data_IF_284537722805
#
_entry.id   IF_284537722805
#
_cell.length_a   1.000
_cell.length_b   1.000
_cell.length_c   1.000
_cell.angle_alpha   90.00
_cell.angle_beta   90.00
_cell.angle_gamma   90.00
#
_symmetry.space_group_name_H-M   'P 1'
#
loop_
_entity.id
_entity.type
_entity.pdbx_description
1 polymer ?
#
# COMPACT_ATOMS: atom_id res chain seq x y z
N UNK A 1 8.11 29.66 78.61
CA UNK A 1 7.82 30.26 77.99
C UNK A 1 8.85 29.81 76.63
N UNK A 2 8.33 29.33 75.29
CA UNK A 2 8.98 29.74 74.56
C UNK A 2 8.46 29.49 73.24
N UNK A 3 7.67 30.47 71.97
CA UNK A 3 7.09 30.18 71.10
C UNK A 3 7.28 29.83 70.08
N UNK A 4 8.00 28.62 69.22
CA UNK A 4 8.47 27.74 68.06
C UNK A 4 7.52 28.69 66.76
N UNK A 5 8.03 29.87 66.27
CA UNK A 5 8.41 30.88 65.33
C UNK A 5 8.31 29.88 64.28
N UNK A 6 7.32 28.93 63.80
CA UNK A 6 7.68 28.46 62.02
C UNK A 6 7.89 29.60 61.23
N UNK A 7 8.74 28.88 59.90
CA UNK A 7 9.42 29.87 59.44
C UNK A 7 8.33 30.08 57.86
N UNK A 8 6.81 30.70 58.12
CA UNK A 8 6.55 31.13 57.36
C UNK A 8 6.81 30.77 55.50
N UNK A 9 8.07 31.62 55.15
CA UNK A 9 9.10 31.67 54.21
C UNK A 9 9.17 30.25 53.68
N UNK A 10 9.60 29.27 54.28
CA UNK A 10 9.99 27.89 53.76
C UNK A 10 8.85 27.21 53.50
N UNK A 11 7.73 27.40 54.22
CA UNK A 11 6.27 26.70 54.07
C UNK A 11 5.57 27.25 52.54
N UNK A 12 5.98 28.44 52.20
CA UNK A 12 5.21 29.50 51.35
C UNK A 12 6.00 28.89 49.93
N UNK A 13 7.39 28.29 50.05
CA UNK A 13 7.91 27.64 49.06
C UNK A 13 7.48 26.49 48.47
N UNK A 14 8.04 25.81 49.75
CA UNK A 14 7.18 24.16 49.38
C UNK A 14 5.36 24.45 48.59
N UNK A 15 4.96 25.02 48.82
CA UNK A 15 3.52 24.81 48.65
C UNK A 15 3.75 25.41 47.43
N UNK A 16 3.95 26.19 46.81
CA UNK A 16 4.30 26.83 45.34
C UNK A 16 5.09 25.82 44.43
N UNK A 17 5.90 25.03 44.87
CA UNK A 17 6.47 24.12 44.08
C UNK A 17 6.03 22.80 44.03
N UNK A 18 4.81 22.38 44.61
CA UNK A 18 3.63 21.39 44.87
C UNK A 18 2.99 21.99 43.47
N UNK A 19 2.63 22.74 43.46
CA UNK A 19 1.59 23.69 42.62
C UNK A 19 2.03 23.42 41.32
N UNK A 20 3.19 23.68 41.29
CA UNK A 20 4.03 23.89 40.02
C UNK A 20 4.23 22.55 39.09
N UNK A 21 5.28 21.58 40.41
CA UNK A 21 4.57 19.92 39.69
C UNK A 21 3.40 19.96 39.20
N UNK A 22 2.05 20.13 40.06
CA UNK A 22 1.16 19.30 40.02
C UNK A 22 0.65 20.28 38.58
N UNK A 23 0.63 21.19 38.23
CA UNK A 23 0.60 21.82 37.17
C UNK A 23 1.56 21.11 35.64
N UNK A 24 2.69 20.43 36.04
CA UNK A 24 3.65 20.45 35.26
C UNK A 24 3.09 18.58 34.93
N UNK A 25 2.47 18.10 35.52
CA UNK A 25 2.10 16.31 35.55
C UNK A 25 0.46 16.71 34.77
N UNK A 26 -0.25 17.79 35.21
CA UNK A 26 -1.57 18.08 34.09
C UNK A 26 -1.26 18.50 32.83
N UNK A 27 -0.36 19.37 32.43
CA UNK A 27 0.31 19.65 30.77
C UNK A 27 0.95 18.22 30.57
N UNK A 28 1.65 17.40 30.95
CA UNK A 28 2.26 16.12 30.75
C UNK A 28 1.20 15.45 30.17
N UNK A 29 -0.07 15.19 30.92
CA UNK A 29 -1.15 14.18 30.52
C UNK A 29 -2.18 14.74 29.01
N UNK A 30 -1.86 16.11 29.16
CA UNK A 30 -2.69 16.74 28.40
C UNK A 30 -1.98 16.59 26.93
N UNK A 31 -0.92 16.46 26.94
CA UNK A 31 0.12 16.02 25.54
C UNK A 31 -0.18 15.13 24.98
N UNK A 32 0.08 13.69 26.02
CA UNK A 32 -0.15 12.32 25.51
C UNK A 32 -1.53 12.30 24.84
N UNK A 33 -2.67 12.64 25.73
CA UNK A 33 -3.98 12.51 24.91
C UNK A 33 -4.36 13.15 23.46
N UNK A 34 -3.24 14.02 22.96
CA UNK A 34 -3.14 14.62 22.26
C UNK A 34 -2.73 13.84 20.31
N UNK A 35 -1.78 13.02 20.97
CA UNK A 35 -0.65 12.25 20.25
C UNK A 35 -1.78 11.37 19.42
N UNK A 36 -2.89 10.71 20.17
CA UNK A 36 -3.90 9.44 19.94
C UNK A 36 -4.71 9.86 18.96
N UNK A 37 -5.13 10.87 18.86
CA UNK A 37 -6.04 11.49 17.33
C UNK A 37 -5.72 11.22 16.01
N UNK A 38 -4.56 10.77 15.90
CA UNK A 38 -3.95 11.26 14.45
C UNK A 38 -3.50 9.96 13.64
N UNK A 39 -4.09 8.55 14.44
CA UNK A 39 -4.11 7.36 13.38
C UNK A 39 -5.13 7.13 13.38
N UNK A 40 -4.92 7.69 11.44
CA UNK A 40 -5.71 7.53 10.70
C UNK A 40 -5.63 5.83 10.57
N UNK A 41 -7.04 5.01 10.75
CA UNK A 41 -7.31 3.82 10.33
C UNK A 41 -7.05 4.06 8.99
N UNK A 42 -6.16 3.83 7.73
CA UNK A 42 -6.37 3.10 6.50
C UNK A 42 -7.38 2.10 6.36
N UNK A 43 -8.47 2.94 6.42
CA UNK A 43 -9.31 1.26 5.52
C UNK A 43 -9.09 1.30 4.12
N UNK A 44 -8.35 -0.37 4.22
CA UNK A 44 -8.33 -1.02 3.27
C UNK A 44 -9.76 -0.80 2.20
N UNK A 45 -9.68 0.47 1.12
CA UNK A 45 -11.05 0.24 0.36
C UNK A 45 -11.08 -0.91 -0.17
N UNK A 46 -12.89 -0.81 -0.21
CA UNK A 46 -13.20 -2.14 -0.88
C UNK A 46 -12.09 -2.20 -2.28
N UNK A 47 -11.82 -3.28 -2.65
CA UNK A 47 -11.16 -3.72 -4.39
C UNK A 47 -13.06 -3.76 -4.68
N UNK A 48 -12.98 -2.82 -6.13
CA UNK A 48 -13.72 -3.33 -6.61
C UNK A 48 -13.91 -4.56 -7.59
N UNK A 49 -15.14 -5.28 -8.20
CA UNK A 49 -14.71 -6.71 -8.68
C UNK A 49 -14.25 -5.72 -9.99
N UNK A 50 -13.10 -7.46 -10.68
CA UNK A 50 -12.68 -6.21 -11.84
C UNK A 50 -12.15 -7.64 -12.95
N UNK A 51 -12.07 -7.66 -13.78
CA UNK A 51 -11.64 -8.55 -14.47
C UNK A 51 -11.10 -7.76 -15.96
N UNK A 52 -10.24 -8.33 -16.12
CA UNK A 52 -8.98 -8.08 -17.11
C UNK A 52 -8.34 -9.27 -18.28
N UNK A 53 -8.05 -8.67 -19.02
CA UNK A 53 -7.62 -9.39 -20.34
C UNK A 53 -6.27 -9.19 -19.93
N UNK A 54 -5.84 -10.45 -20.59
CA UNK A 54 -4.14 -10.72 -20.35
C UNK A 54 -3.70 -11.28 -21.77
N UNK A 55 -3.06 -10.74 -22.70
CA UNK A 55 -2.30 -11.72 -23.47
C UNK A 55 -0.96 -11.66 -22.97
N UNK A 56 -0.49 -13.20 -22.75
CA UNK A 56 0.77 -14.12 -22.11
C UNK A 56 1.54 -13.82 -23.08
N UNK A 57 2.59 -14.43 -22.39
CA UNK A 57 3.87 -15.03 -23.36
C UNK A 57 3.72 -15.77 -24.04
N UNK A 58 4.21 -16.52 -25.18
CA UNK A 58 4.27 -17.33 -26.28
C UNK A 58 3.90 -19.11 -25.09
N UNK A 59 3.33 -19.49 -25.26
CA UNK A 59 3.29 -20.99 -24.58
C UNK A 59 4.19 -22.28 -24.99
N UNK A 60 5.45 -22.29 -25.74
CA UNK A 60 6.82 -22.45 -25.77
C UNK A 60 7.57 -22.32 -25.13
N UNK A 61 7.54 -21.03 -24.57
CA UNK A 61 8.56 -20.21 -23.13
C UNK A 61 8.18 -20.92 -22.04
N UNK A 62 8.06 -22.30 -21.99
CA UNK A 62 7.50 -22.87 -20.62
C UNK A 62 7.98 -22.24 -19.20
N UNK A 63 9.02 -21.79 -19.36
CA UNK A 63 9.56 -20.97 -17.93
C UNK A 63 9.23 -19.57 -17.48
N UNK A 64 9.11 -18.84 -18.62
CA UNK A 64 7.84 -17.78 -18.17
C UNK A 64 6.42 -18.20 -18.22
N UNK A 65 5.92 -19.08 -19.03
CA UNK A 65 4.37 -19.21 -19.05
C UNK A 65 3.92 -19.93 -17.66
N UNK A 66 4.40 -20.77 -16.96
CA UNK A 66 4.22 -21.32 -15.72
C UNK A 66 3.61 -20.83 -14.53
N UNK A 67 4.87 -19.68 -14.62
CA UNK A 67 4.45 -18.52 -13.12
C UNK A 67 3.66 -17.60 -13.49
N UNK A 68 3.63 -17.08 -14.98
CA UNK A 68 2.64 -16.08 -15.26
C UNK A 68 0.94 -17.03 -15.41
N UNK A 69 0.85 -18.04 -15.88
CA UNK A 69 -0.72 -18.69 -15.39
C UNK A 69 -0.78 -18.81 -14.62
N UNK A 70 0.17 -19.34 -13.10
CA UNK A 70 -0.26 -19.63 -11.80
C UNK A 70 -0.54 -18.00 -11.05
N UNK A 71 0.43 -16.76 -11.50
CA UNK A 71 0.11 -15.42 -10.86
C UNK A 71 -1.32 -15.55 -11.34
N UNK A 72 -2.09 -15.45 -12.88
CA UNK A 72 -3.25 -15.13 -13.11
C UNK A 72 -4.55 -15.51 -12.55
N UNK A 73 -4.18 -17.28 -12.49
CA UNK A 73 -5.32 -18.10 -12.29
C UNK A 73 -5.44 -18.90 -10.77
N UNK A 74 -4.43 -18.01 -9.95
CA UNK A 74 -4.65 -18.70 -8.55
C UNK A 74 -4.27 -17.46 -7.67
N UNK A 75 -2.67 -16.63 -7.98
CA UNK A 75 -2.21 -15.57 -7.03
C UNK A 75 -3.32 -14.71 -6.62
N UNK A 76 -3.52 -14.27 -8.39
CA UNK A 76 -4.59 -12.72 -7.87
C UNK A 76 -6.12 -13.02 -7.81
N UNK A 77 -6.10 -14.26 -8.06
CA UNK A 77 -7.44 -14.26 -7.34
C UNK A 77 -7.68 -14.69 -5.86
N UNK A 78 -6.73 -15.34 -5.47
CA UNK A 78 -6.51 -15.35 -3.90
C UNK A 78 -6.38 -14.74 -3.13
N UNK A 79 -5.22 -13.64 -3.44
CA UNK A 79 -4.62 -12.07 -2.99
C UNK A 79 -6.35 -11.22 -2.78
N UNK A 80 -7.13 -11.27 -3.81
CA UNK A 80 -7.75 -10.32 -3.86
C UNK A 80 -9.62 -10.74 -3.49
N UNK A 81 -9.14 -12.14 -2.74
CA UNK A 81 -10.67 -12.54 -2.54
C UNK A 81 -11.62 -12.84 -3.63
N UNK A 82 -11.20 -13.16 -4.87
CA UNK A 82 -11.92 -13.27 -6.19
C UNK A 82 -12.43 -11.46 -6.38
N UNK A 83 -11.96 -11.01 -6.36
CA UNK A 83 -12.63 -9.43 -6.60
C UNK A 83 -11.98 -9.40 -7.59
N UNK A 84 -10.53 -9.82 -8.12
CA UNK A 84 -10.10 -9.23 -9.71
C UNK A 84 -9.49 -11.00 -9.79
N UNK A 85 -10.15 -10.96 -11.23
CA UNK A 85 -9.98 -11.74 -12.30
C UNK A 85 -9.60 -11.77 -13.16
N UNK A 86 -8.75 -12.85 -14.18
CA UNK A 86 -8.09 -12.84 -15.33
C UNK A 86 -8.59 -13.67 -16.66
N UNK A 87 -8.74 -13.10 -17.43
CA UNK A 87 -8.89 -13.68 -18.90
C UNK A 87 -7.83 -13.64 -19.16
N UNK A 88 -6.87 -14.88 -19.24
CA UNK A 88 -5.32 -14.72 -19.36
C UNK A 88 -5.51 -15.59 -20.67
N UNK A 89 -4.98 -15.64 -21.51
CA UNK A 89 -4.51 -16.81 -22.88
C UNK A 89 -2.87 -16.18 -23.48
N UNK A 90 -2.09 -17.24 -24.11
CA UNK A 90 -0.86 -16.94 -24.56
C UNK A 90 -1.74 -16.80 -25.91
N UNK A 91 0.12 -15.70 -26.59
CA UNK A 91 -0.46 -14.82 -27.41
C UNK A 91 -0.29 -15.56 -28.91
N UNK A 92 0.19 -17.04 -28.65
CA UNK A 92 0.33 -17.73 -29.79
C UNK A 92 -0.83 -18.71 -30.35
N UNK A 93 -1.71 -18.77 -28.87
CA UNK A 93 -2.75 -19.26 -29.10
C UNK A 93 -4.06 -18.72 -29.46
N UNK A 94 -3.89 -16.99 -29.44
CA UNK A 94 -4.96 -16.55 -29.75
C UNK A 94 -4.67 -15.92 -31.47
N UNK A 95 -3.35 -16.36 -31.92
CA UNK A 95 -3.01 -15.93 -33.33
C UNK A 95 -2.37 -14.24 -33.09
N UNK A 96 -1.97 -13.69 -31.92
CA UNK A 96 -1.07 -12.71 -31.81
C UNK A 96 0.36 -13.01 -31.98
N UNK A 97 1.05 -11.86 -32.80
CA UNK A 97 2.59 -11.52 -33.06
C UNK A 97 3.08 -10.85 -31.82
N UNK A 98 4.07 -11.06 -31.41
CA UNK A 98 4.77 -9.79 -30.08
C UNK A 98 4.62 -8.77 -30.25
N UNK A 99 5.14 -8.33 -31.89
CA UNK A 99 4.98 -6.92 -32.10
C UNK A 99 3.68 -6.28 -32.29
N UNK A 100 2.71 -6.90 -31.83
CA UNK A 100 1.38 -6.61 -32.32
C UNK A 100 0.70 -6.07 -30.79
N UNK A 101 1.64 -6.67 -29.50
CA UNK A 101 0.79 -6.81 -28.21
C UNK A 101 1.18 -5.63 -27.84
N UNK A 102 1.93 -3.94 -27.97
CA UNK A 102 1.79 -2.59 -27.64
C UNK A 102 0.62 -2.09 -28.35
N UNK A 103 0.51 -2.38 -29.55
CA UNK A 103 -0.69 -1.54 -30.54
C UNK A 103 -2.16 -2.29 -30.04
N UNK A 104 -2.22 -3.54 -29.75
CA UNK A 104 -3.38 -4.19 -28.87
C UNK A 104 -3.91 -3.33 -27.06
N UNK A 105 -2.62 -2.91 -26.51
CA UNK A 105 -2.44 -1.96 -25.44
C UNK A 105 -3.15 -1.24 -25.75
N UNK A 106 -2.57 -0.43 -26.20
CA UNK A 106 -2.74 0.93 -26.65
C UNK A 106 -3.96 1.20 -27.08
N UNK A 107 -4.51 0.17 -27.77
CA UNK A 107 -6.06 0.43 -28.54
C UNK A 107 -7.03 -0.02 -27.35
N UNK A 108 -6.47 -0.53 -25.98
CA UNK A 108 -7.69 -1.03 -25.15
C UNK A 108 -7.90 -2.48 -25.63
N UNK A 109 -7.64 -3.35 -26.02
CA UNK A 109 -8.16 -4.68 -26.30
C UNK A 109 -7.87 -5.44 -25.74
N UNK A 110 -6.02 -4.97 -24.87
CA UNK A 110 -6.01 -6.02 -23.26
C UNK A 110 -5.72 -5.32 -22.24
N UNK A 111 -5.48 -5.13 -21.43
CA UNK A 111 -5.08 -4.79 -20.29
C UNK A 111 -3.88 -4.84 -19.66
N UNK A 112 -3.70 -6.12 -19.71
CA UNK A 112 -1.96 -6.68 -19.69
C UNK A 112 -1.38 -7.31 -21.11
N UNK A 113 -0.34 -7.13 -21.15
CA UNK A 113 0.20 -7.55 -22.51
C UNK A 113 1.81 -8.26 -22.12
N UNK A 114 2.32 -9.24 -22.11
CA UNK A 114 3.65 -9.65 -22.04
C UNK A 114 4.22 -10.11 -23.97
N UNK A 115 6.04 -9.32 -23.88
CA UNK A 115 6.50 -9.36 -25.29
C UNK A 115 7.73 -9.63 -24.90
N UNK A 116 8.79 -9.83 -25.55
CA UNK A 116 9.99 -9.14 -25.54
C UNK A 116 10.01 -7.75 -26.04
N UNK A 117 10.92 -7.39 -25.38
CA UNK A 117 10.91 -5.55 -25.42
C UNK A 117 11.68 -5.19 -26.92
N UNK A 118 12.82 -6.17 -27.52
CA UNK A 118 13.23 -5.61 -28.58
C UNK A 118 12.01 -6.18 -29.72
N UNK A 119 10.94 -6.76 -29.45
CA UNK A 119 9.75 -6.68 -30.57
C UNK A 119 8.91 -5.31 -30.13
N UNK A 120 9.34 -4.34 -29.23
CA UNK A 120 8.56 -3.34 -29.10
C UNK A 120 9.26 -2.02 -30.11
N UNK A 121 10.25 -2.54 -29.63
CA UNK A 121 11.12 -0.91 -30.63
C UNK A 121 10.79 -0.65 -32.02
N UNK A 122 9.88 -1.35 -33.02
CA UNK A 122 9.03 -0.57 -34.12
C UNK A 122 7.88 0.44 -33.00
N UNK A 123 7.17 0.12 -32.32
CA UNK A 123 6.14 0.69 -32.08
C UNK A 123 6.70 1.98 -31.03
N UNK A 124 7.80 1.97 -30.49
CA UNK A 124 8.30 2.75 -29.45
C UNK A 124 9.95 2.65 -29.56
N UNK A 125 10.48 4.36 -30.01
CA UNK A 125 11.99 4.29 -29.72
C UNK A 125 12.89 3.85 -28.49
N UNK A 126 12.02 4.26 -27.31
CA UNK A 126 12.28 3.72 -26.11
C UNK A 126 12.92 2.19 -25.47
N UNK A 127 12.67 1.67 -26.85
CA UNK A 127 12.79 -0.10 -25.89
C UNK A 127 13.98 -0.36 -27.45
#
# INVERSE_FOLDING_TARGET
>A
MNIVRTNFGVVKETILEDNKMRKLITYFSMVISAALLGVSTVSAGEIPETQVTVIGTNSTVRHAVIPEKRFWSETLPKITNGKITANYNNMDLMGIKGFQVLRLLKAGVTDFGSSDVSKLAGDNAAF
#
